data_IF_058304696306
#
_entry.id   IF_058304696306
#
_cell.length_a   1.000
_cell.length_b   1.000
_cell.length_c   1.000
_cell.angle_alpha   90.00
_cell.angle_beta   90.00
_cell.angle_gamma   90.00
#
_symmetry.space_group_name_H-M   'P 1'
#
loop_
_entity.id
_entity.type
_entity.pdbx_description
1 polymer ?
#
# COMPACT_ATOMS: atom_id res chain seq x y z
N UNK A 1 48.82 30.80 -0.13
CA UNK A 1 48.16 30.45 -1.54
C UNK A 1 48.26 29.44 -2.38
N UNK A 2 47.38 28.91 -2.55
CA UNK A 2 46.77 27.70 -3.38
C UNK A 2 46.43 28.19 -4.46
N UNK A 3 46.55 27.91 -5.72
CA UNK A 3 46.29 28.22 -7.46
C UNK A 3 46.26 26.31 -7.71
N UNK A 4 45.09 26.07 -7.70
CA UNK A 4 44.76 24.67 -8.06
C UNK A 4 44.66 25.01 -9.33
N UNK A 5 45.73 23.94 -10.12
CA UNK A 5 45.55 23.90 -11.75
C UNK A 5 44.43 23.33 -12.45
N UNK A 6 43.83 23.78 -13.47
CA UNK A 6 42.73 23.26 -14.17
C UNK A 6 43.60 22.12 -15.40
N UNK A 7 43.09 20.99 -15.38
CA UNK A 7 43.64 20.44 -16.59
C UNK A 7 42.77 20.83 -18.07
N UNK A 8 43.51 20.40 -18.71
CA UNK A 8 42.61 20.70 -20.71
C UNK A 8 41.53 19.57 -20.96
N UNK A 9 41.09 19.35 -19.82
CA UNK A 9 39.51 18.56 -20.19
C UNK A 9 38.59 18.80 -18.97
N UNK A 10 38.45 20.29 -17.76
CA UNK A 10 37.95 20.53 -17.43
C UNK A 10 36.80 21.16 -18.23
N UNK A 11 35.29 20.89 -17.78
CA UNK A 11 34.35 21.04 -19.00
C UNK A 11 34.20 22.68 -18.77
N UNK A 12 34.31 23.89 -19.19
CA UNK A 12 33.93 25.11 -19.05
C UNK A 12 32.93 25.24 -18.89
N UNK A 13 32.56 25.53 -17.29
CA UNK A 13 31.30 26.60 -16.59
C UNK A 13 30.94 27.77 -17.56
N UNK A 14 30.61 27.64 -18.24
CA UNK A 14 29.75 28.93 -18.95
C UNK A 14 28.59 29.38 -17.97
N UNK A 15 29.05 29.88 -16.84
CA UNK A 15 28.35 31.17 -16.24
C UNK A 15 27.17 32.08 -17.28
N UNK A 16 26.13 31.62 -17.92
CA UNK A 16 25.17 32.54 -17.99
C UNK A 16 23.75 31.44 -18.71
N UNK A 17 22.86 31.29 -17.86
CA UNK A 17 21.61 30.96 -17.82
C UNK A 17 20.97 30.26 -17.07
N UNK A 18 19.70 30.85 -16.55
CA UNK A 18 18.56 30.22 -15.53
C UNK A 18 19.17 29.72 -14.66
N UNK A 19 18.72 30.28 -13.12
CA UNK A 19 18.75 29.54 -12.02
C UNK A 19 17.26 28.67 -12.10
N UNK A 20 17.32 27.97 -12.77
CA UNK A 20 16.03 26.88 -12.50
C UNK A 20 16.33 25.97 -11.14
N UNK A 21 15.46 26.20 -10.55
CA UNK A 21 15.36 25.55 -8.95
C UNK A 21 15.58 23.47 -9.67
N UNK A 22 16.84 23.07 -9.72
CA UNK A 22 16.38 21.98 -9.65
C UNK A 22 16.27 21.19 -8.50
N UNK A 23 15.30 20.48 -8.41
CA UNK A 23 14.95 19.67 -7.45
C UNK A 23 16.11 18.62 -8.06
N UNK A 24 16.61 17.99 -6.63
CA UNK A 24 17.94 16.90 -6.92
C UNK A 24 16.72 15.96 -7.42
N UNK A 25 17.59 14.98 -8.95
CA UNK A 25 16.90 14.09 -9.18
C UNK A 25 16.70 12.60 -8.14
N UNK A 26 15.47 12.29 -8.57
CA UNK A 26 14.96 11.26 -7.58
C UNK A 26 15.74 10.32 -7.22
N UNK A 27 16.58 9.96 -6.68
CA UNK A 27 17.20 8.95 -6.50
C UNK A 27 16.22 7.59 -6.61
N UNK A 28 16.71 6.32 -7.30
CA UNK A 28 15.97 5.40 -7.66
C UNK A 28 15.42 4.01 -6.36
N UNK A 29 15.98 5.15 -5.07
CA UNK A 29 15.96 4.48 -4.26
C UNK A 29 15.32 5.62 -2.83
N UNK A 30 14.95 6.85 -3.17
CA UNK A 30 13.88 7.48 -2.35
C UNK A 30 12.88 7.04 -1.70
N UNK A 31 12.53 6.64 -0.48
CA UNK A 31 11.49 6.34 0.36
C UNK A 31 11.47 4.83 0.55
N UNK A 32 12.44 4.05 -0.63
CA UNK A 32 12.20 2.84 -0.24
C UNK A 32 12.88 2.08 0.94
N UNK A 33 11.91 1.48 1.91
CA UNK A 33 12.53 0.36 3.15
C UNK A 33 12.89 -0.64 2.12
N UNK A 34 13.66 -1.38 2.81
CA UNK A 34 14.47 -2.68 2.66
C UNK A 34 12.90 -4.04 3.35
N UNK A 35 12.92 -4.54 2.87
CA UNK A 35 11.35 -5.49 3.44
C UNK A 35 12.60 -6.10 4.80
N UNK A 36 11.83 -6.08 5.57
CA UNK A 36 11.47 -7.10 6.51
C UNK A 36 11.54 -8.73 6.44
N UNK A 37 11.07 -9.12 4.99
CA UNK A 37 11.18 -10.41 4.98
C UNK A 37 12.51 -10.54 4.05
N UNK A 38 13.23 -10.95 4.80
CA UNK A 38 14.65 -11.33 4.48
C UNK A 38 15.46 -12.63 4.77
N UNK A 39 16.14 -12.46 5.40
CA UNK A 39 17.47 -14.12 5.51
C UNK A 39 16.88 -14.91 7.09
N UNK A 40 16.05 -13.96 7.78
CA UNK A 40 15.48 -14.27 9.17
C UNK A 40 14.29 -15.51 9.04
N UNK A 41 13.36 -14.90 8.36
CA UNK A 41 12.55 -15.59 7.96
C UNK A 41 12.94 -16.74 6.90
N UNK A 42 13.64 -16.72 6.11
CA UNK A 42 13.78 -17.88 5.16
C UNK A 42 14.59 -18.65 6.05
N UNK A 43 15.74 -18.10 7.18
CA UNK A 43 15.99 -19.78 8.03
C UNK A 43 15.10 -20.44 8.87
N UNK A 44 13.77 -19.96 8.88
CA UNK A 44 13.17 -21.06 9.93
C UNK A 44 12.64 -22.03 9.00
N UNK A 45 12.61 -22.40 7.63
CA UNK A 45 12.30 -23.09 6.56
C UNK A 45 13.76 -24.63 6.65
N UNK A 46 14.37 -23.82 7.06
CA UNK A 46 15.61 -24.33 6.92
C UNK A 46 16.11 -25.47 8.32
N UNK A 47 15.85 -24.33 9.44
CA UNK A 47 15.72 -24.94 11.13
C UNK A 47 14.93 -26.13 11.17
N UNK A 48 14.03 -26.26 10.39
CA UNK A 48 13.24 -27.43 10.55
C UNK A 48 13.47 -28.83 10.03
N UNK A 49 14.24 -28.65 9.05
CA UNK A 49 15.21 -29.89 7.95
C UNK A 49 15.59 -31.21 8.75
N UNK A 50 16.47 -30.78 10.10
CA UNK A 50 17.14 -31.84 11.03
C UNK A 50 15.76 -32.73 11.51
N UNK A 51 14.93 -32.06 11.35
CA UNK A 51 13.63 -33.08 12.14
C UNK A 51 13.44 -33.83 11.04
N UNK A 52 13.52 -33.88 9.58
CA UNK A 52 12.68 -34.32 8.51
C UNK A 52 13.68 -35.85 8.27
N UNK A 53 15.17 -35.38 8.73
CA UNK A 53 16.31 -36.38 8.77
C UNK A 53 16.13 -37.42 10.27
N UNK A 54 15.43 -36.76 10.99
CA UNK A 54 15.21 -37.92 12.15
C UNK A 54 14.24 -38.58 12.35
N UNK A 55 13.13 -38.42 11.26
CA UNK A 55 12.09 -38.32 11.08
C UNK A 55 11.72 -40.15 10.37
N UNK A 56 12.83 -40.23 9.52
CA UNK A 56 12.77 -41.37 8.33
C UNK A 56 13.96 -42.50 9.13
N UNK A 57 14.52 -42.25 10.32
CA UNK A 57 15.38 -43.15 11.59
C UNK A 57 14.33 -43.27 12.19
N UNK A 58 13.15 -42.90 12.53
CA UNK A 58 12.05 -43.30 13.60
C UNK A 58 11.36 -44.32 13.28
N UNK A 59 10.71 -45.14 14.19
CA UNK A 59 9.33 -46.57 14.18
C UNK A 59 8.64 -45.67 13.80
N UNK A 60 7.28 -46.03 12.86
CA UNK A 60 6.82 -45.50 12.49
C UNK A 60 5.60 -44.55 13.42
N UNK A 61 5.71 -44.48 14.39
CA UNK A 61 4.38 -43.94 15.29
C UNK A 61 5.47 -42.86 15.29
N UNK A 62 6.56 -42.70 15.93
CA UNK A 62 7.31 -41.35 16.24
C UNK A 62 7.46 -40.62 15.03
N UNK A 63 8.34 -41.55 13.95
CA UNK A 63 8.13 -41.09 12.58
C UNK A 63 6.55 -40.17 12.22
N UNK A 64 5.73 -41.08 12.22
CA UNK A 64 4.35 -39.62 11.74
C UNK A 64 4.38 -38.21 13.17
N UNK A 65 4.55 -38.33 14.07
CA UNK A 65 4.89 -37.24 14.89
C UNK A 65 5.87 -36.30 14.75
N UNK A 66 7.01 -36.96 14.26
CA UNK A 66 7.80 -35.51 13.56
C UNK A 66 7.79 -35.21 12.24
N UNK A 67 7.01 -35.90 11.57
CA UNK A 67 6.23 -35.06 10.51
C UNK A 67 5.49 -34.66 10.63
N UNK A 68 4.14 -34.51 12.13
CA UNK A 68 3.51 -33.15 12.32
C UNK A 68 4.12 -32.48 12.80
N UNK A 69 4.96 -32.05 13.66
CA UNK A 69 6.25 -31.52 14.01
C UNK A 69 6.60 -30.67 13.01
N UNK A 70 7.41 -31.32 12.04
CA UNK A 70 8.05 -30.81 10.69
C UNK A 70 7.03 -29.60 9.79
N UNK A 71 5.82 -30.43 10.15
CA UNK A 71 4.13 -29.34 9.46
C UNK A 71 4.11 -28.50 10.22
N UNK A 72 3.97 -28.45 11.25
CA UNK A 72 3.74 -27.39 12.26
C UNK A 72 5.08 -26.41 12.32
N UNK A 73 5.86 -26.61 11.80
CA UNK A 73 7.31 -25.75 11.99
C UNK A 73 7.20 -25.02 10.97
N UNK A 74 7.19 -25.83 9.60
CA UNK A 74 7.36 -24.98 8.32
C UNK A 74 5.55 -24.01 8.41
N UNK A 75 4.84 -24.72 8.66
CA UNK A 75 3.62 -23.58 8.49
C UNK A 75 3.49 -22.60 9.48
N UNK A 76 4.10 -22.37 11.03
CA UNK A 76 4.86 -21.61 11.16
C UNK A 76 5.67 -20.39 10.78
N UNK A 77 6.92 -20.78 9.84
CA UNK A 77 7.79 -20.17 9.21
C UNK A 77 7.09 -19.68 8.12
N UNK A 78 5.98 -19.77 7.41
CA UNK A 78 5.18 -19.55 6.47
C UNK A 78 4.15 -18.29 6.83
N UNK A 79 3.29 -18.65 7.43
CA UNK A 79 2.95 -17.78 8.87
C UNK A 79 3.66 -16.76 9.11
N UNK A 80 4.96 -16.68 9.68
CA UNK A 80 5.94 -15.56 9.68
C UNK A 80 5.80 -14.59 8.58
N UNK A 81 6.41 -15.25 7.49
CA UNK A 81 6.59 -14.73 6.61
C UNK A 81 5.57 -13.64 5.86
N UNK A 82 4.47 -14.27 5.50
CA UNK A 82 3.30 -13.51 5.25
C UNK A 82 2.69 -12.97 5.99
N UNK A 83 3.17 -12.91 8.08
CA UNK A 83 2.91 -11.84 8.63
C UNK A 83 3.62 -10.62 8.88
N UNK A 84 5.23 -11.03 8.43
CA UNK A 84 5.62 -9.71 8.17
C UNK A 84 5.31 -9.27 6.60
N UNK A 85 5.06 -9.64 5.74
CA UNK A 85 4.60 -9.18 4.53
C UNK A 85 3.09 -7.84 4.79
N UNK A 86 2.55 -8.54 5.73
CA UNK A 86 1.18 -7.55 6.12
C UNK A 86 2.02 -6.57 6.84
N UNK A 87 2.46 -6.70 7.83
CA UNK A 87 2.81 -5.50 8.50
C UNK A 87 3.82 -4.72 7.86
N UNK A 88 4.32 -4.74 7.06
CA UNK A 88 5.18 -3.99 5.95
C UNK A 88 3.59 -2.92 5.21
N UNK A 89 3.73 -3.60 5.00
CA UNK A 89 1.97 -3.19 4.01
C UNK A 89 1.56 -2.10 5.46
N UNK A 90 1.15 -2.49 6.30
CA UNK A 90 0.56 -1.66 7.10
C UNK A 90 1.37 -0.57 7.63
N UNK A 91 2.42 -0.55 7.54
CA UNK A 91 3.58 0.06 8.31
C UNK A 91 3.81 1.19 7.05
N UNK A 92 3.51 0.80 5.82
CA UNK A 92 4.19 1.75 4.89
C UNK A 92 2.87 3.01 4.34
N UNK A 93 1.79 2.32 4.97
CA UNK A 93 0.38 3.80 5.16
C UNK A 93 0.39 4.24 6.52
N UNK A 94 -0.13 5.85 6.06
CA UNK A 94 0.20 6.37 7.42
C UNK A 94 -1.61 6.28 7.72
N UNK A 95 -2.22 5.38 7.44
CA UNK A 95 -3.98 5.22 7.67
C UNK A 95 -4.00 3.76 7.20
N UNK A 96 -4.05 2.51 7.83
CA UNK A 96 -4.14 1.47 8.20
C UNK A 96 -4.76 0.19 8.71
N UNK A 97 -5.92 -0.60 8.60
CA UNK A 97 -6.71 -1.91 8.85
C UNK A 97 -5.79 -2.27 9.95
N UNK A 98 -5.92 -3.14 11.09
CA UNK A 98 -5.28 -4.20 11.41
C UNK A 98 -5.14 -5.18 10.49
N UNK A 99 -4.60 -6.14 10.34
CA UNK A 99 -4.60 -7.49 9.75
C UNK A 99 -5.57 -8.45 10.09
N UNK A 100 -6.77 -8.93 9.37
CA UNK A 100 -8.20 -9.78 9.92
C UNK A 100 -7.59 -10.91 10.59
N UNK A 101 -6.38 -11.55 10.57
CA UNK A 101 -5.23 -12.91 11.26
C UNK A 101 -4.55 -12.07 11.93
N UNK A 102 -4.09 -12.19 13.25
CA UNK A 102 -2.70 -12.12 13.61
C UNK A 102 -1.58 -13.10 13.45
N UNK A 103 -1.18 -13.23 12.12
CA UNK A 103 -0.05 -14.29 11.77
C UNK A 103 0.56 -14.51 12.25
N UNK A 104 1.85 -13.94 12.85
CA UNK A 104 2.76 -14.03 13.74
C UNK A 104 2.64 -14.39 14.75
N UNK A 105 1.94 -14.29 15.63
CA UNK A 105 1.10 -14.96 16.99
C UNK A 105 0.67 -16.37 16.82
N UNK A 106 -0.34 -16.57 15.80
CA UNK A 106 -0.32 -18.00 15.13
C UNK A 106 1.12 -18.87 15.43
N UNK A 107 2.00 -17.85 14.31
CA UNK A 107 3.43 -18.80 14.21
C UNK A 107 4.13 -19.08 14.93
N UNK A 108 3.96 -18.16 16.42
CA UNK A 108 4.32 -18.35 17.72
C UNK A 108 4.07 -19.64 17.84
N UNK A 109 2.48 -19.55 18.17
CA UNK A 109 1.99 -20.36 18.79
C UNK A 109 2.04 -22.01 18.08
N UNK A 110 2.27 -21.99 16.65
CA UNK A 110 2.44 -23.29 15.77
C UNK A 110 4.20 -23.77 15.92
N UNK A 111 5.10 -22.49 16.40
CA UNK A 111 6.33 -22.91 16.70
C UNK A 111 6.70 -23.59 18.45
N UNK A 112 5.72 -23.18 19.07
CA UNK A 112 5.76 -24.07 20.74
C UNK A 112 5.22 -24.96 20.37
N UNK A 113 3.97 -25.36 19.44
CA UNK A 113 3.55 -26.84 19.48
C UNK A 113 4.21 -27.66 19.08
N UNK A 114 5.23 -27.19 17.49
CA UNK A 114 5.68 -28.17 16.96
C UNK A 114 7.11 -28.35 17.64
N UNK A 115 8.03 -27.59 18.43
CA UNK A 115 8.95 -27.82 19.09
C UNK A 115 7.87 -28.51 20.96
N UNK A 116 7.40 -28.42 20.82
CA UNK A 116 7.08 -29.14 22.13
C UNK A 116 6.48 -30.82 21.93
N UNK A 117 5.91 -30.57 20.84
CA UNK A 117 6.01 -32.27 20.28
C UNK A 117 6.92 -32.65 20.06
N UNK A 118 8.10 -32.33 19.84
CA UNK A 118 9.15 -32.49 19.90
C UNK A 118 9.98 -33.07 20.82
N UNK A 119 9.54 -32.54 21.88
CA UNK A 119 9.80 -32.92 23.21
C UNK A 119 9.54 -33.93 24.04
N UNK A 120 8.01 -34.38 23.64
CA UNK A 120 7.05 -35.58 24.40
C UNK A 120 7.72 -36.51 23.38
N UNK A 121 8.05 -36.10 22.41
CA UNK A 121 8.44 -37.47 21.61
C UNK A 121 10.30 -38.21 21.86
N UNK A 122 10.98 -36.95 22.41
CA UNK A 122 12.27 -36.85 22.39
C UNK A 122 12.71 -37.38 23.78
N UNK A 123 12.24 -36.67 24.97
CA UNK A 123 12.74 -36.99 26.35
C UNK A 123 11.56 -36.59 27.14
N UNK A 124 10.29 -36.28 27.05
CA UNK A 124 9.17 -36.51 27.77
C UNK A 124 8.65 -34.84 28.22
N UNK A 125 7.39 -34.92 29.15
CA UNK A 125 6.51 -34.12 29.15
C UNK A 125 6.90 -32.75 29.51
N UNK A 126 7.69 -32.72 30.20
CA UNK A 126 8.53 -31.33 31.46
C UNK A 126 9.00 -30.63 30.11
N UNK A 127 10.00 -31.56 29.53
CA UNK A 127 10.71 -30.93 28.20
C UNK A 127 9.96 -30.30 27.36
N UNK A 128 8.80 -31.22 27.11
CA UNK A 128 7.93 -30.68 25.79
C UNK A 128 7.05 -29.00 26.34
N UNK A 129 6.94 -28.89 27.49
CA UNK A 129 6.30 -28.16 28.31
C UNK A 129 7.55 -26.45 28.19
N UNK A 130 8.76 -26.92 28.42
CA UNK A 130 9.90 -26.04 28.15
C UNK A 130 10.38 -25.83 26.91
N UNK A 131 10.09 -26.74 25.93
CA UNK A 131 10.29 -26.31 24.40
C UNK A 131 9.23 -25.77 23.60
N UNK A 132 7.76 -26.09 23.76
CA UNK A 132 7.11 -24.97 23.67
C UNK A 132 7.15 -24.12 24.24
N UNK A 133 7.51 -23.54 25.32
CA UNK A 133 7.16 -21.98 25.93
C UNK A 133 8.64 -21.22 25.64
N UNK A 134 9.51 -21.79 25.43
CA UNK A 134 10.75 -21.26 25.02
C UNK A 134 10.37 -20.89 23.17
N UNK A 135 9.78 -22.21 22.68
CA UNK A 135 9.90 -22.33 21.33
C UNK A 135 8.71 -20.96 20.52
N UNK A 136 7.44 -20.70 21.71
CA UNK A 136 6.95 -19.47 21.08
C UNK A 136 7.73 -18.33 22.19
N UNK A 137 7.42 -18.41 22.74
CA UNK A 137 8.47 -16.72 23.49
C UNK A 137 9.53 -16.31 22.64
N UNK A 138 10.69 -17.09 21.98
CA UNK A 138 11.91 -16.85 21.62
C UNK A 138 11.15 -16.60 19.96
N UNK A 139 10.55 -16.80 19.37
CA UNK A 139 9.89 -16.47 18.13
C UNK A 139 9.43 -15.40 17.85
N UNK A 140 8.16 -14.99 19.42
CA UNK A 140 7.58 -13.86 19.55
C UNK A 140 8.54 -12.84 19.86
N UNK A 141 9.55 -12.75 20.36
CA UNK A 141 10.76 -12.22 21.07
C UNK A 141 11.17 -11.60 19.20
N UNK A 142 11.76 -12.91 18.27
CA UNK A 142 12.43 -12.36 17.43
C UNK A 142 11.91 -11.79 16.17
N UNK A 143 10.61 -12.10 16.19
CA UNK A 143 9.80 -11.27 14.59
C UNK A 143 8.58 -10.54 15.48
N UNK A 144 8.16 -10.46 16.39
CA UNK A 144 7.42 -9.01 17.05
C UNK A 144 6.02 -10.04 17.06
N UNK A 145 5.32 -9.34 17.77
CA UNK A 145 3.71 -9.53 17.43
C UNK A 145 3.59 -8.28 16.56
N UNK A 146 2.05 -8.82 15.64
CA UNK A 146 1.56 -8.21 14.66
C UNK A 146 0.77 -6.94 15.27
N UNK A 147 0.45 -6.14 14.36
CA UNK A 147 -0.31 -4.89 14.91
C UNK A 147 -2.34 -5.43 14.96
N UNK A 148 -2.03 -4.70 15.84
CA UNK A 148 -3.50 -5.19 16.85
C UNK A 148 -4.56 -3.77 16.60
N UNK A 149 -3.92 -2.77 16.78
CA UNK A 149 -4.93 -1.36 16.16
C UNK A 149 -4.56 -1.13 14.98
N UNK A 150 -5.73 -0.17 14.66
CA UNK A 150 -5.93 0.38 13.78
C UNK A 150 -4.81 1.24 13.96
N UNK A 151 -4.30 2.01 13.05
CA UNK A 151 -3.23 3.16 12.54
C UNK A 151 -3.91 4.87 11.99
N UNK A 152 -4.13 5.71 12.35
CA UNK A 152 -4.58 6.93 11.89
C UNK A 152 -6.04 6.99 11.89
N UNK A 153 -6.70 6.03 12.67
CA UNK A 153 -8.18 5.72 12.49
C UNK A 153 -8.95 6.65 13.69
N UNK A 154 -8.12 7.25 14.87
CA UNK A 154 -8.79 7.68 16.39
C UNK A 154 -9.42 9.00 15.91
N UNK A 155 -10.67 9.49 16.09
CA UNK A 155 -11.20 10.20 16.05
C UNK A 155 -12.15 11.10 14.98
N UNK A 156 -11.76 10.66 14.06
CA UNK A 156 -12.91 10.52 12.71
C UNK A 156 -14.18 9.57 12.06
N UNK A 157 -14.97 9.94 12.19
CA UNK A 157 -16.31 8.81 11.56
C UNK A 157 -15.74 7.66 11.10
N UNK A 158 -15.43 6.35 11.47
CA UNK A 158 -14.75 4.93 10.46
C UNK A 158 -15.72 4.68 10.27
N UNK A 159 -17.13 5.04 9.92
CA UNK A 159 -17.77 4.79 9.06
C UNK A 159 -17.77 5.82 7.71
N UNK A 160 -17.15 6.97 7.90
CA UNK A 160 -17.15 8.28 6.51
C UNK A 160 -16.09 7.71 5.95
N UNK A 161 -14.76 7.21 6.76
CA UNK A 161 -12.94 6.91 6.18
C UNK A 161 -13.75 4.95 5.58
N UNK A 162 -14.83 4.55 5.61
CA UNK A 162 -14.85 3.33 5.29
C UNK A 162 -16.03 3.20 3.73
N UNK A 163 -16.58 4.40 3.68
CA UNK A 163 -17.09 4.92 2.55
C UNK A 163 -16.22 5.59 1.76
N UNK A 164 -15.57 6.49 2.29
CA UNK A 164 -14.45 6.88 0.59
C UNK A 164 -13.67 6.02 0.34
N UNK A 165 -13.35 5.08 1.22
CA UNK A 165 -12.42 3.86 1.11
C UNK A 165 -13.02 3.13 0.58
N UNK A 166 -13.87 2.49 0.21
CA UNK A 166 -15.39 1.74 -0.94
C UNK A 166 -15.22 2.48 -2.45
N UNK A 167 -15.69 4.03 -2.35
CA UNK A 167 -15.60 4.37 -3.06
C UNK A 167 -14.73 5.02 -3.71
N UNK A 168 -13.33 5.29 -3.41
CA UNK A 168 -11.97 5.33 -4.23
C UNK A 168 -11.34 3.93 -5.04
N UNK A 169 -11.77 2.94 -4.01
CA UNK A 169 -11.59 1.52 -4.23
C UNK A 169 -12.12 1.35 -6.02
N UNK A 170 -13.61 1.91 -5.95
CA UNK A 170 -14.48 1.15 -7.41
C UNK A 170 -13.79 2.56 -8.32
N UNK A 171 -13.77 4.03 -7.97
CA UNK A 171 -13.42 4.44 -9.23
C UNK A 171 -11.76 4.11 -9.60
N UNK A 172 -10.97 3.64 -8.97
CA UNK A 172 -9.96 3.16 -9.37
C UNK A 172 -10.38 1.83 -9.99
N UNK A 173 -11.31 1.33 -9.75
CA UNK A 173 -11.59 -0.20 -10.48
C UNK A 173 -12.24 0.17 -12.13
N UNK A 174 -12.74 1.62 -12.03
CA UNK A 174 -13.40 1.73 -13.26
C UNK A 174 -11.89 2.72 -14.21
N UNK A 175 -11.10 3.24 -13.48
CA UNK A 175 -10.21 3.76 -14.35
C UNK A 175 -8.78 2.72 -14.72
N UNK A 176 -8.74 1.57 -13.94
CA UNK A 176 -8.26 0.06 -14.51
C UNK A 176 -8.78 -0.36 -15.83
N UNK A 177 -9.90 -0.44 -15.78
CA UNK A 177 -10.79 -0.97 -16.67
C UNK A 177 -10.96 -0.11 -18.03
N UNK A 178 -10.87 1.14 -18.36
CA UNK A 178 -10.55 1.81 -19.29
C UNK A 178 -9.12 1.69 -19.81
N UNK A 179 -8.09 1.70 -18.82
CA UNK A 179 -7.31 1.67 -19.72
C UNK A 179 -7.36 -0.04 -20.07
N UNK A 180 -7.56 -1.17 -19.90
CA UNK A 180 -7.51 -2.28 -20.21
C UNK A 180 -8.18 -2.53 -21.84
N UNK A 181 -9.57 -1.62 -21.69
CA UNK A 181 -10.13 -1.71 -22.70
C UNK A 181 -9.56 -0.52 -23.87
N UNK A 182 -8.71 0.47 -23.79
CA UNK A 182 -7.50 1.03 -24.51
C UNK A 182 -6.34 0.37 -24.87
N UNK A 183 -6.33 -0.49 -24.04
CA UNK A 183 -4.55 -1.41 -24.57
C UNK A 183 -4.88 -2.17 -25.23
N UNK A 184 -6.30 -2.72 -25.68
CA UNK A 184 -6.63 -3.90 -26.79
C UNK A 184 -6.35 -2.74 -28.29
N UNK A 185 -6.98 -1.95 -28.55
CA UNK A 185 -7.16 -0.99 -29.72
C UNK A 185 -5.77 -0.57 -29.80
N UNK A 186 -4.59 -0.18 -29.18
CA UNK A 186 -3.50 0.14 -29.61
C UNK A 186 -2.72 1.60 -29.95
N UNK A 187 -4.70 2.56 -29.65
CA UNK A 187 -3.94 3.91 -30.29
C UNK A 187 -3.33 4.44 -28.70
N UNK A 188 -2.06 4.83 -29.28
CA UNK A 188 -1.35 5.80 -28.53
C UNK A 188 -1.64 7.05 -28.01
N UNK A 189 -2.57 7.60 -28.31
CA UNK A 189 -3.04 9.09 -27.97
C UNK A 189 -4.54 9.15 -27.10
N UNK A 190 -4.96 8.05 -27.73
CA UNK A 190 -5.92 7.57 -26.17
C UNK A 190 -5.30 7.28 -25.41
N UNK A 191 -5.03 6.55 -25.68
CA UNK A 191 -3.84 5.97 -23.73
C UNK A 191 -3.48 7.17 -22.97
N UNK A 192 -2.42 8.38 -23.82
CA UNK A 192 -1.57 9.28 -23.34
C UNK A 192 -2.97 10.04 -22.53
N UNK A 193 -3.83 10.20 -23.52
CA UNK A 193 -4.90 11.30 -22.97
C UNK A 193 -5.70 10.63 -21.52
N UNK A 194 -6.41 9.47 -21.71
CA UNK A 194 -6.52 8.82 -20.37
C UNK A 194 -5.50 8.50 -19.24
N UNK A 195 -3.96 8.58 -19.42
CA UNK A 195 -3.26 8.50 -18.53
C UNK A 195 -2.80 10.10 -17.99
N UNK A 196 -3.07 11.35 -19.01
CA UNK A 196 -3.08 12.41 -18.08
C UNK A 196 -4.64 12.61 -17.48
N UNK A 197 -6.19 12.48 -17.94
CA UNK A 197 -6.79 12.06 -16.81
C UNK A 197 -7.08 11.53 -15.70
N UNK A 198 -6.49 10.12 -15.79
CA UNK A 198 -5.79 9.74 -14.76
C UNK A 198 -5.22 9.90 -13.83
N UNK A 199 -4.40 11.03 -13.89
CA UNK A 199 -3.35 11.40 -13.03
C UNK A 199 -4.43 12.40 -11.85
N UNK A 200 -5.37 13.44 -13.02
CA UNK A 200 -6.27 14.50 -12.28
C UNK A 200 -7.69 13.47 -11.68
N UNK A 201 -7.91 12.40 -12.00
CA UNK A 201 -8.81 11.39 -11.23
C UNK A 201 -8.09 11.59 -9.67
N UNK A 202 -6.95 10.49 -9.64
CA UNK A 202 -5.98 10.05 -8.61
C UNK A 202 -5.86 11.49 -7.56
N UNK A 203 -5.72 12.64 -8.54
CA UNK A 203 -5.31 13.80 -7.62
C UNK A 203 -6.87 14.61 -6.80
N UNK A 204 -8.03 14.28 -7.52
CA UNK A 204 -9.13 14.30 -6.50
C UNK A 204 -9.05 13.15 -5.22
N UNK A 205 -9.41 11.60 -5.51
CA UNK A 205 -9.06 10.98 -4.89
C UNK A 205 -8.39 10.89 -3.66
N UNK A 206 -7.01 11.36 -3.57
CA UNK A 206 -6.28 12.26 -2.56
C UNK A 206 -6.97 12.70 -1.89
N UNK A 207 -7.05 13.90 -2.67
CA UNK A 207 -7.85 15.31 -1.55
C UNK A 207 -9.24 14.40 -0.95
N UNK A 208 -10.10 13.75 -1.40
CA UNK A 208 -10.96 13.01 -0.92
C UNK A 208 -10.87 12.61 0.16
N UNK A 209 -9.55 11.59 0.15
CA UNK A 209 -9.25 10.90 1.18
C UNK A 209 -8.43 11.06 2.51
N UNK A 210 -8.10 12.56 1.94
CA UNK A 210 -7.35 13.44 3.16
C UNK A 210 -8.58 14.08 3.94
N UNK A 211 -9.90 14.50 3.45
CA UNK A 211 -10.63 15.14 3.80
C UNK A 211 -12.28 14.42 3.88
N UNK A 212 -12.38 13.14 4.85
CA UNK A 212 -13.94 12.60 4.43
C UNK A 212 -15.16 13.42 4.31
N UNK A 213 -14.80 14.27 4.52
CA UNK A 213 -16.73 15.05 4.45
C UNK A 213 -16.89 15.39 2.84
N UNK A 214 -15.27 15.55 2.33
CA UNK A 214 -15.78 16.14 0.81
C UNK A 214 -16.25 15.14 0.09
N UNK A 215 -16.34 13.42 0.61
CA UNK A 215 -17.07 12.34 -0.25
C UNK A 215 -18.44 13.24 -0.89
N UNK A 216 -19.25 13.64 0.06
CA UNK A 216 -20.55 13.84 -0.34
C UNK A 216 -20.65 14.77 -1.51
N UNK A 217 -19.80 15.61 -1.79
CA UNK A 217 -19.26 16.62 -2.78
C UNK A 217 -18.83 16.16 -4.48
N UNK A 218 -17.55 15.05 -3.27
CA UNK A 218 -16.92 14.71 -5.23
C UNK A 218 -17.88 13.26 -5.36
N UNK A 219 -18.96 12.64 -4.59
CA UNK A 219 -19.53 11.65 -4.81
C UNK A 219 -19.95 10.93 -6.41
N UNK A 220 -20.99 12.35 -7.00
CA UNK A 220 -21.35 12.41 -8.39
C UNK A 220 -19.83 11.87 -9.25
N UNK A 221 -18.71 12.69 -9.03
CA UNK A 221 -17.18 11.98 -10.14
C UNK A 221 -16.66 10.74 -10.24
N UNK A 222 -16.85 10.31 -8.55
CA UNK A 222 -16.41 8.83 -8.30
C UNK A 222 -16.63 8.00 -9.13
N UNK A 223 -18.59 8.05 -8.59
CA UNK A 223 -19.77 6.96 -9.11
C UNK A 223 -20.23 6.98 -10.65
N UNK A 224 -21.00 7.75 -10.67
CA UNK A 224 -21.74 8.15 -11.75
C UNK A 224 -20.55 8.58 -13.37
N UNK A 225 -19.90 9.38 -12.78
CA UNK A 225 -18.86 10.30 -14.13
C UNK A 225 -17.99 9.59 -14.47
N UNK A 226 -17.29 8.38 -13.55
CA UNK A 226 -16.27 7.50 -14.05
C UNK A 226 -17.20 6.19 -14.04
N UNK A 227 -18.20 5.84 -14.09
CA UNK A 227 -18.76 5.16 -14.68
C UNK A 227 -19.03 4.99 -16.04
N UNK A 228 -19.72 6.34 -16.41
CA UNK A 228 -20.04 6.75 -17.64
C UNK A 228 -18.80 6.60 -18.56
N UNK A 229 -17.56 7.34 -18.20
CA UNK A 229 -16.47 7.24 -18.51
C UNK A 229 -15.89 6.11 -19.25
N UNK A 230 -16.38 4.59 -18.01
CA UNK A 230 -15.61 3.55 -18.23
C UNK A 230 -16.83 3.21 -19.21
N UNK A 231 -17.88 2.99 -19.22
CA UNK A 231 -18.75 2.49 -20.40
C UNK A 231 -18.68 2.65 -22.01
N UNK A 232 -18.50 4.60 -21.81
CA UNK A 232 -17.83 5.39 -22.98
C UNK A 232 -16.56 4.38 -23.46
N UNK A 233 -15.78 4.30 -22.98
CA UNK A 233 -14.36 4.14 -23.48
C UNK A 233 -14.71 2.64 -23.73
N UNK A 234 -15.26 1.56 -23.23
CA UNK A 234 -15.51 -0.09 -23.63
C UNK A 234 -16.18 0.35 -25.18
N UNK A 235 -17.01 1.31 -25.14
CA UNK A 235 -18.11 1.66 -26.97
C UNK A 235 -16.63 2.18 -27.74
N UNK A 236 -16.02 2.97 -27.09
CA UNK A 236 -14.70 3.35 -28.15
C UNK A 236 -14.28 2.63 -28.83
N UNK A 237 -13.87 1.35 -27.84
CA UNK A 237 -12.92 0.17 -28.41
C UNK A 237 -13.35 -0.74 -29.03
N UNK A 238 -14.44 -1.08 -28.75
CA UNK A 238 -15.23 -2.17 -29.94
C UNK A 238 -15.44 -1.33 -30.92
N UNK A 239 -16.28 -0.21 -30.88
CA UNK A 239 -16.15 0.69 -32.48
C UNK A 239 -14.77 0.82 -33.08
N UNK A 240 -13.18 0.93 -32.40
CA UNK A 240 -12.28 1.48 -33.29
C UNK A 240 -11.32 0.19 -33.49
N UNK A 241 -11.92 -1.13 -32.99
CA UNK A 241 -11.66 -2.21 -33.27
C UNK A 241 -11.96 -2.77 -34.33
N UNK A 242 -13.56 -2.57 -34.21
CA UNK A 242 -14.36 -3.00 -35.84
C UNK A 242 -14.27 -2.13 -37.04
N UNK A 243 -13.84 -0.59 -36.78
CA UNK A 243 -14.22 -0.03 -38.23
C UNK A 243 -12.69 1.31 -38.23
N UNK A 244 -12.36 1.46 -37.08
CA UNK A 244 -11.14 2.51 -36.85
C UNK A 244 -12.07 4.16 -37.52
N UNK A 245 -13.00 3.46 -36.63
CA UNK A 245 -14.10 5.21 -36.92
C UNK A 245 -13.38 6.32 -36.33
N UNK A 246 -12.82 7.41 -37.18
CA UNK A 246 -12.25 8.81 -36.92
C UNK A 246 -12.95 9.43 -35.68
N UNK A 247 -14.31 9.68 -36.13
CA UNK A 247 -15.42 10.35 -35.87
C UNK A 247 -15.50 9.72 -34.53
N UNK A 248 -16.32 8.95 -33.75
CA UNK A 248 -15.81 8.20 -32.71
C UNK A 248 -14.41 8.13 -31.71
N UNK A 249 -13.33 8.18 -32.30
CA UNK A 249 -12.06 8.78 -31.67
C UNK A 249 -12.06 10.14 -31.24
N UNK A 250 -12.16 11.51 -32.25
CA UNK A 250 -13.10 12.52 -31.93
C UNK A 250 -13.49 13.05 -30.64
N UNK A 251 -14.62 12.15 -30.76
CA UNK A 251 -15.94 12.64 -29.85
C UNK A 251 -15.32 11.76 -28.20
N UNK A 252 -14.83 10.64 -28.26
CA UNK A 252 -14.15 10.11 -27.43
C UNK A 252 -12.76 11.28 -26.47
N UNK A 253 -12.48 11.62 -27.34
CA UNK A 253 -11.02 12.43 -26.98
C UNK A 253 -11.74 13.49 -26.11
N UNK A 254 -13.14 14.38 -27.12
CA UNK A 254 -13.23 15.09 -26.68
C UNK A 254 -13.59 15.43 -24.78
N UNK A 255 -14.93 14.33 -24.70
CA UNK A 255 -15.10 13.61 -23.52
C UNK A 255 -14.12 13.55 -22.31
N UNK A 256 -12.86 12.80 -22.62
CA UNK A 256 -12.05 12.73 -21.93
C UNK A 256 -11.24 14.24 -21.54
N UNK A 257 -11.10 15.01 -22.48
CA UNK A 257 -10.95 16.84 -22.27
C UNK A 257 -11.95 17.30 -20.58
N UNK A 258 -13.16 17.13 -21.53
CA UNK A 258 -14.41 17.98 -20.76
C UNK A 258 -14.69 17.19 -19.36
N UNK A 259 -13.94 15.98 -19.16
CA UNK A 259 -13.94 15.24 -17.89
C UNK A 259 -13.16 15.78 -16.82
N UNK A 260 -11.57 15.56 -17.64
CA UNK A 260 -10.43 16.31 -16.76
C UNK A 260 -10.74 17.89 -16.70
N UNK A 261 -11.43 18.97 -17.40
CA UNK A 261 -11.63 19.93 -17.25
C UNK A 261 -12.16 20.07 -15.92
N UNK A 262 -13.54 19.38 -16.17
CA UNK A 262 -14.83 19.16 -14.81
C UNK A 262 -13.79 18.46 -13.63
N UNK A 263 -12.87 17.63 -13.39
CA UNK A 263 -12.62 16.81 -12.25
C UNK A 263 -11.51 17.73 -11.98
N UNK A 264 -10.46 18.73 -12.63
CA UNK A 264 -9.71 19.57 -12.62
C UNK A 264 -10.58 21.16 -11.60
N UNK A 265 -11.08 21.38 -12.53
CA UNK A 265 -12.77 22.18 -11.42
C UNK A 265 -12.74 21.98 -10.05
N UNK A 266 -13.37 20.79 -10.18
CA UNK A 266 -13.72 20.26 -9.00
C UNK A 266 -12.86 20.07 -7.69
N UNK A 267 -11.84 19.44 -8.24
CA UNK A 267 -10.57 19.71 -7.19
C UNK A 267 -10.33 20.00 -6.46
N UNK A 268 -10.07 21.80 -7.20
CA UNK A 268 -9.61 23.17 -7.11
C UNK A 268 -10.87 23.44 -6.05
N UNK A 269 -12.16 23.40 -6.15
CA UNK A 269 -13.33 23.72 -4.91
C UNK A 269 -13.09 23.20 -4.14
N UNK A 270 -12.75 21.59 -3.78
CA UNK A 270 -12.59 21.24 -2.09
C UNK A 270 -11.19 21.72 -1.58
N UNK A 271 -10.77 21.82 -2.44
CA UNK A 271 -8.85 22.73 -1.82
C UNK A 271 -9.27 24.25 -1.54
N UNK A 272 -10.15 25.00 -2.19
CA UNK A 272 -10.78 26.18 -1.29
C UNK A 272 -11.58 26.62 -0.17
N UNK A 273 -12.58 25.11 0.02
CA UNK A 273 -13.64 25.04 0.96
C UNK A 273 -12.57 24.57 2.45
N UNK A 274 -11.47 23.61 2.08
CA UNK A 274 -10.71 22.93 3.02
C UNK A 274 -9.75 24.51 3.68
N UNK A 275 -9.76 25.54 2.94
CA UNK A 275 -8.67 26.47 3.11
C UNK A 275 -10.19 27.87 4.33
N UNK A 276 -11.09 27.72 3.55
CA UNK A 276 -11.96 28.42 4.02
C UNK A 276 -12.33 28.02 5.79
N UNK A 277 -12.42 26.82 5.19
CA UNK A 277 -12.66 26.23 6.71
C UNK A 277 -11.63 26.32 7.74
N UNK A 278 -10.45 26.09 7.84
CA UNK A 278 -9.27 26.61 8.43
C UNK A 278 -9.13 28.32 8.81
N UNK A 279 -8.97 29.31 7.71
CA UNK A 279 -9.87 30.52 8.33
C UNK A 279 -10.11 30.68 9.51
N UNK A 280 -11.78 30.17 9.03
CA UNK A 280 -12.87 30.39 10.28
C UNK A 280 -12.43 29.92 11.66
N UNK A 281 -11.64 28.50 11.52
CA UNK A 281 -11.26 27.73 12.75
C UNK A 281 -9.83 28.76 13.99
N UNK A 282 -9.13 29.39 12.28
CA UNK A 282 -7.90 30.11 13.36
C UNK A 282 -8.88 31.41 13.46
N UNK A 283 -9.98 31.91 13.42
CA UNK A 283 -10.36 33.56 13.79
C UNK A 283 -11.19 32.88 15.02
N UNK A 284 -12.14 32.24 14.97
CA UNK A 284 -12.59 31.11 16.08
C UNK A 284 -11.45 31.28 17.48
N UNK A 285 -10.37 30.39 17.23
CA UNK A 285 -9.54 30.54 18.23
C UNK A 285 -8.61 31.92 18.43
N UNK A 286 -8.80 32.80 17.77
CA UNK A 286 -8.34 34.04 18.15
C UNK A 286 -8.86 34.78 18.98
N UNK A 287 -10.64 34.39 18.48
CA UNK A 287 -12.00 35.55 19.38
C UNK A 287 -11.66 34.72 20.82
N UNK A 288 -11.27 32.74 21.36
CA UNK A 288 -11.24 32.39 22.50
C UNK A 288 -10.17 33.10 23.26
N UNK A 289 -8.94 33.08 22.49
CA UNK A 289 -7.60 34.03 23.20
C UNK A 289 -7.85 34.72 23.61
N UNK A 290 -8.51 35.57 22.73
CA UNK A 290 -8.84 37.07 23.16
C UNK A 290 -9.36 37.13 24.57
N UNK A 291 -10.68 36.42 24.17
CA UNK A 291 -11.51 36.35 25.56
C UNK A 291 -11.01 35.59 27.07
N UNK A 292 -10.05 34.98 26.98
CA UNK A 292 -9.28 34.03 28.07
C UNK A 292 -7.99 35.01 28.48
N UNK A 293 -7.52 36.22 27.55
CA UNK A 293 -6.91 36.80 28.07
C UNK A 293 -5.19 36.67 28.20
N UNK A 294 -4.75 34.79 26.93
CA UNK A 294 -3.48 34.90 27.03
C UNK A 294 -3.76 35.30 25.68
N UNK A 295 -2.16 35.97 25.93
CA UNK A 295 -1.33 36.82 24.34
C UNK A 295 -0.32 35.86 23.78
#
# INVERSE_FOLDING_TARGET
MAKRYGSKYSPETSDSAKKTSSTPAARPFDGKKPSRVGARSNLLFYAALPLAWKAFDADPIVMAQYIVALGLLVGAAWLTREGLRAEEAYDARKVARRPAIPRKIFASVLTGLGLGLVGIVGWGPVEAVIFAVLGAGLHSFSFGIDPLKHKGMEGVDTFQQDRVAKAVTEAERHLTSMREALERINDREAQNRLDQFTKTARAMFRTVEEDPRDLTAARKYLGVYLLGARDATIKFADIWARSRNTEARTSYLALLHDLESNFTARNKALLLDNKVDLDIEIDVLRDRLAREGIK
#
